data_IF_254661274686
#
_entry.id   IF_254661274686
#
_cell.length_a   1.000
_cell.length_b   1.000
_cell.length_c   1.000
_cell.angle_alpha   90.00
_cell.angle_beta   90.00
_cell.angle_gamma   90.00
#
_symmetry.space_group_name_H-M   'P 1'
#
loop_
_entity.id
_entity.type
_entity.pdbx_description
1 polymer ?
#
# COMPACT_ATOMS: atom_id res chain seq x y z
N UNK A 1 14.07 31.24 7.83
CA UNK A 1 12.73 31.39 7.16
C UNK A 1 12.76 29.81 6.75
N UNK A 2 11.93 29.96 7.88
CA UNK A 2 11.78 28.37 8.14
C UNK A 2 10.35 27.77 7.12
N UNK A 3 10.92 26.57 6.34
CA UNK A 3 10.13 26.44 4.89
C UNK A 3 8.94 25.76 5.53
N UNK A 4 7.75 26.02 5.23
CA UNK A 4 6.57 25.73 5.49
C UNK A 4 6.12 24.32 5.13
N UNK A 5 6.68 23.72 3.80
CA UNK A 5 6.41 22.42 3.13
C UNK A 5 7.46 21.31 4.06
N UNK A 6 8.37 21.87 4.73
CA UNK A 6 9.00 21.06 6.01
C UNK A 6 8.46 20.90 7.03
N UNK A 7 7.51 21.72 7.49
CA UNK A 7 6.96 21.49 8.81
C UNK A 7 5.56 20.76 8.91
N UNK A 8 5.16 20.92 7.74
CA UNK A 8 3.46 19.86 6.99
C UNK A 8 4.22 18.41 6.93
N UNK A 9 5.05 18.41 6.23
CA UNK A 9 5.92 16.82 6.74
C UNK A 9 6.49 16.55 8.27
N UNK A 10 6.83 17.12 8.53
CA UNK A 10 7.54 17.01 10.37
C UNK A 10 5.96 16.59 10.86
N UNK A 11 4.85 17.41 10.88
CA UNK A 11 3.93 16.78 11.46
C UNK A 11 3.17 15.53 11.25
N UNK A 12 3.12 15.47 9.67
CA UNK A 12 2.94 14.51 9.57
C UNK A 12 3.58 13.44 9.77
N UNK A 13 4.88 13.04 9.64
CA UNK A 13 5.99 12.04 10.37
C UNK A 13 5.43 12.03 11.78
N UNK A 14 5.36 13.00 12.47
CA UNK A 14 5.20 13.36 14.01
C UNK A 14 3.94 12.16 14.30
N UNK A 15 3.09 12.72 13.56
CA UNK A 15 1.47 11.98 13.73
C UNK A 15 1.66 10.12 13.91
N UNK A 16 2.43 10.01 12.26
CA UNK A 16 2.72 8.58 12.07
C UNK A 16 3.46 7.93 13.08
N UNK A 17 4.23 8.67 14.01
CA UNK A 17 5.27 7.70 14.63
C UNK A 17 4.52 7.45 16.10
N UNK A 18 3.48 8.42 16.11
CA UNK A 18 3.07 8.63 17.09
C UNK A 18 1.93 7.16 17.41
N UNK A 19 1.75 6.73 16.09
CA UNK A 19 0.42 6.08 15.28
C UNK A 19 1.21 4.52 15.59
N UNK A 20 2.06 4.11 15.44
CA UNK A 20 3.32 2.84 15.23
C UNK A 20 3.36 2.89 17.14
N UNK A 21 3.71 4.27 17.85
CA UNK A 21 4.23 3.41 19.08
C UNK A 21 3.00 3.16 19.73
N UNK A 22 1.43 3.70 19.46
CA UNK A 22 0.48 3.21 20.10
C UNK A 22 0.15 1.43 19.64
N UNK A 23 0.30 1.47 18.59
CA UNK A 23 0.34 -0.37 17.86
C UNK A 23 1.56 -1.07 18.71
N UNK A 24 2.64 -0.70 18.78
CA UNK A 24 3.79 -1.37 19.73
C UNK A 24 3.00 -1.30 20.85
N UNK A 25 2.76 -0.33 21.62
CA UNK A 25 1.74 -0.48 23.18
C UNK A 25 1.18 -1.33 23.12
N UNK A 26 -0.11 -1.77 22.29
CA UNK A 26 -1.26 -2.59 21.94
C UNK A 26 -0.78 -3.98 22.27
N UNK A 27 -0.06 -4.28 21.15
CA UNK A 27 0.62 -5.60 21.06
C UNK A 27 1.20 -5.99 21.65
N UNK A 28 1.63 -5.52 22.97
CA UNK A 28 2.31 -5.70 24.30
C UNK A 28 1.50 -5.92 25.64
N UNK A 29 0.40 -6.94 25.61
CA UNK A 29 -0.57 -7.11 26.88
C UNK A 29 0.22 -8.77 26.71
N UNK A 30 0.65 -9.87 27.72
CA UNK A 30 0.85 -11.04 28.02
C UNK A 30 -0.61 -11.74 27.51
N UNK A 31 -0.61 -12.47 26.75
CA UNK A 31 -1.40 -13.63 26.56
C UNK A 31 -0.69 -14.44 26.89
N UNK A 32 -1.02 -15.09 28.20
CA UNK A 32 -0.49 -16.49 29.07
C UNK A 32 -2.11 -16.88 29.29
N UNK A 33 -1.90 -18.11 28.04
CA UNK A 33 -2.46 -19.53 28.12
C UNK A 33 -1.44 -20.32 27.01
N UNK A 34 -1.10 -21.28 27.97
CA UNK A 34 -0.93 -22.61 27.51
C UNK A 34 0.05 -22.81 26.77
N UNK A 35 1.12 -23.35 27.26
CA UNK A 35 2.29 -24.19 27.14
C UNK A 35 1.87 -25.35 27.00
N UNK A 36 1.81 -25.99 26.11
CA UNK A 36 2.11 -27.87 26.05
C UNK A 36 2.46 -28.39 25.08
N UNK A 37 3.72 -28.80 24.80
CA UNK A 37 4.16 -30.20 23.82
C UNK A 37 3.08 -30.92 22.84
N UNK A 38 3.76 -30.82 21.49
CA UNK A 38 4.54 -32.03 21.06
C UNK A 38 5.45 -32.05 19.98
N UNK A 39 6.55 -32.59 20.51
CA UNK A 39 7.66 -32.19 18.90
C UNK A 39 7.70 -34.46 18.93
N UNK A 40 7.20 -34.55 18.05
CA UNK A 40 8.27 -36.16 17.52
C UNK A 40 8.48 -35.53 16.05
N UNK A 41 9.85 -36.13 15.87
CA UNK A 41 10.86 -36.28 14.41
C UNK A 41 10.25 -37.80 14.27
N UNK A 42 10.45 -38.16 12.76
CA UNK A 42 10.66 -38.84 12.09
C UNK A 42 10.85 -39.08 10.62
N UNK A 43 12.37 -39.35 10.36
CA UNK A 43 12.49 -39.27 8.64
C UNK A 43 11.93 -40.01 7.59
N UNK A 44 11.36 -39.36 6.56
CA UNK A 44 12.14 -40.22 5.12
C UNK A 44 12.49 -39.69 4.23
N UNK A 45 13.83 -39.73 4.12
CA UNK A 45 14.97 -39.41 2.50
C UNK A 45 13.73 -40.20 1.44
N UNK A 46 12.76 -39.66 0.60
CA UNK A 46 13.10 -40.16 -0.45
C UNK A 46 13.00 -39.24 -1.85
N UNK A 47 14.15 -39.40 -2.23
CA UNK A 47 15.07 -39.23 -3.69
C UNK A 47 14.00 -40.20 -4.59
N UNK A 48 13.16 -38.96 -5.36
CA UNK A 48 12.27 -39.04 -6.31
C UNK A 48 12.12 -37.51 -7.17
N UNK A 49 12.91 -37.58 -8.24
CA UNK A 49 12.78 -37.04 -9.40
C UNK A 49 11.65 -37.31 -10.13
N UNK A 50 10.32 -36.83 -9.88
CA UNK A 50 9.05 -36.94 -10.74
C UNK A 50 8.98 -35.61 -11.12
N UNK A 51 8.53 -35.83 -12.13
CA UNK A 51 8.31 -34.26 -12.76
C UNK A 51 6.68 -33.93 -12.55
N UNK A 52 6.78 -33.24 -11.25
CA UNK A 52 5.65 -32.74 -10.78
C UNK A 52 5.30 -31.34 -11.81
N UNK A 53 3.81 -32.03 -12.61
CA UNK A 53 2.94 -31.31 -12.97
C UNK A 53 2.69 -30.21 -12.00
N UNK A 54 3.13 -29.16 -11.48
CA UNK A 54 2.66 -27.91 -10.57
C UNK A 54 1.67 -27.43 -11.26
N UNK A 55 0.80 -27.74 -10.35
CA UNK A 55 -0.72 -27.02 -11.18
C UNK A 55 0.27 -25.38 -10.92
N UNK A 56 -0.03 -23.99 -12.11
CA UNK A 56 0.93 -22.93 -12.14
C UNK A 56 0.25 -22.14 -10.93
N UNK A 57 0.92 -22.11 -9.93
CA UNK A 57 0.79 -21.30 -8.31
C UNK A 57 0.59 -19.87 -8.73
N UNK A 58 -0.03 -18.66 -8.28
CA UNK A 58 -0.49 -18.20 -8.26
C UNK A 58 0.87 -17.06 -8.14
N UNK A 59 2.11 -17.12 -7.64
CA UNK A 59 3.42 -16.46 -7.77
C UNK A 59 3.61 -16.49 -9.26
N UNK A 60 3.19 -17.92 -10.23
CA UNK A 60 3.93 -17.64 -11.46
C UNK A 60 3.38 -16.63 -12.72
N UNK A 61 2.26 -16.33 -12.34
CA UNK A 61 1.49 -15.04 -12.85
C UNK A 61 1.68 -13.47 -12.02
N UNK A 62 2.68 -13.19 -11.09
CA UNK A 62 2.66 -11.98 -10.41
C UNK A 62 3.39 -11.05 -11.22
N UNK A 63 3.53 -9.83 -11.14
CA UNK A 63 4.35 -9.23 -11.58
C UNK A 63 5.55 -9.04 -11.49
N UNK A 64 6.81 -8.34 -11.41
CA UNK A 64 8.05 -8.58 -10.96
C UNK A 64 7.81 -6.60 -9.90
N UNK A 65 9.43 -6.61 -8.76
CA UNK A 65 8.90 -5.73 -8.52
C UNK A 65 9.38 -4.47 -8.74
N UNK A 66 9.98 -4.55 -10.33
CA UNK A 66 10.01 -3.59 -10.69
C UNK A 66 9.10 -3.03 -11.61
N UNK A 67 8.21 -3.81 -12.47
CA UNK A 67 7.12 -3.56 -12.66
C UNK A 67 5.95 -2.29 -12.00
N UNK A 68 5.80 -3.43 -11.09
CA UNK A 68 4.99 -2.84 -9.77
C UNK A 68 5.67 -1.25 -9.40
N UNK A 69 7.20 -1.40 -9.19
CA UNK A 69 7.34 0.28 -8.79
C UNK A 69 7.10 0.93 -10.04
N UNK A 70 7.36 0.83 -11.20
CA UNK A 70 6.68 1.95 -12.43
C UNK A 70 6.04 2.10 -12.54
N UNK A 71 4.43 1.36 -12.41
CA UNK A 71 2.98 0.96 -11.94
C UNK A 71 2.65 2.77 -10.88
N UNK A 72 3.56 1.88 -9.58
CA UNK A 72 2.85 2.97 -8.36
C UNK A 72 3.72 4.45 -8.44
N UNK A 73 4.63 4.98 -9.43
CA UNK A 73 5.68 6.04 -10.16
C UNK A 73 4.21 6.33 -10.66
N UNK A 74 4.18 5.66 -11.92
CA UNK A 74 2.89 6.28 -13.14
C UNK A 74 1.82 6.65 -12.39
N UNK A 75 1.42 6.17 -11.24
CA UNK A 75 -0.09 6.63 -10.51
C UNK A 75 0.60 7.55 -9.84
N UNK A 76 1.39 8.09 -9.00
CA UNK A 76 1.69 9.05 -8.27
C UNK A 76 1.56 10.35 -9.15
N UNK A 77 2.47 9.96 -10.60
CA UNK A 77 3.10 11.35 -11.53
C UNK A 77 0.95 11.96 -12.15
N UNK A 78 0.27 10.57 -12.05
CA UNK A 78 -0.87 10.95 -12.59
C UNK A 78 -1.57 11.54 -11.44
N UNK A 79 -1.39 11.84 -10.13
CA UNK A 79 -1.92 12.07 -9.35
C UNK A 79 -1.56 13.62 -8.34
N UNK A 80 -0.24 13.75 -8.96
CA UNK A 80 0.19 14.76 -8.38
C UNK A 80 -0.32 16.40 -8.53
N UNK A 81 -0.99 16.54 -9.86
CA UNK A 81 -1.68 17.76 -10.17
C UNK A 81 -3.05 17.81 -9.36
N UNK A 82 -3.73 16.80 -8.93
CA UNK A 82 -4.70 17.19 -7.92
C UNK A 82 -4.32 16.97 -6.29
N UNK A 83 -3.13 16.48 -6.12
CA UNK A 83 -2.23 16.81 -4.74
C UNK A 83 -1.93 18.28 -4.47
N UNK A 84 -1.31 18.48 -5.82
CA UNK A 84 -0.82 20.15 -5.82
C UNK A 84 -2.04 21.08 -5.44
N UNK A 85 -3.08 20.85 -6.42
CA UNK A 85 -4.47 21.86 -6.29
C UNK A 85 -5.04 21.49 -5.03
N UNK A 86 -5.00 20.47 -4.23
CA UNK A 86 -5.49 20.31 -3.01
C UNK A 86 -4.32 21.52 -1.70
N UNK A 87 -2.80 21.10 -2.05
CA UNK A 87 -2.35 21.94 -1.25
C UNK A 87 -2.28 23.61 -1.17
N UNK A 88 -2.46 23.68 -2.81
CA UNK A 88 -2.84 24.91 -2.73
C UNK A 88 -3.77 25.87 -2.20
N UNK A 89 -5.25 25.06 -2.76
CA UNK A 89 -6.15 25.39 -1.92
C UNK A 89 -6.30 25.40 0.12
N UNK A 90 -5.75 24.54 0.35
CA UNK A 90 -5.75 24.80 1.69
C UNK A 90 -4.61 25.92 2.21
N UNK A 91 -3.26 26.33 1.36
CA UNK A 91 -2.98 27.60 1.68
C UNK A 91 -3.69 28.56 1.13
N UNK A 92 -4.35 28.41 0.22
CA UNK A 92 -4.83 29.46 -0.48
C UNK A 92 -6.46 30.21 1.02
N UNK A 93 -7.01 29.03 1.22
CA UNK A 93 -7.91 29.07 2.23
C UNK A 93 -7.02 29.85 3.61
N UNK A 94 -6.16 28.69 4.42
CA UNK A 94 -5.33 29.93 5.09
C UNK A 94 -5.23 30.73 5.05
N UNK A 95 -4.59 31.75 4.05
CA UNK A 95 -4.27 33.40 3.72
C UNK A 95 -5.05 33.86 3.97
N UNK A 96 -6.54 33.33 4.05
CA UNK A 96 -7.93 34.06 3.94
C UNK A 96 -7.72 35.38 4.85
N UNK A 97 -6.80 35.24 6.31
CA UNK A 97 -7.01 36.18 7.05
C UNK A 97 -6.91 35.04 8.59
N UNK A 98 -7.43 35.83 9.60
CA UNK A 98 -6.79 34.88 10.73
C UNK A 98 -8.36 34.46 10.96
N UNK A 99 -8.31 32.83 11.08
CA UNK A 99 -9.20 32.17 11.32
C UNK A 99 -9.36 31.81 12.99
N UNK A 100 -10.64 31.73 13.84
CA UNK A 100 -10.68 30.98 14.79
C UNK A 100 -10.36 29.35 15.13
N UNK A 101 -10.02 28.87 15.76
CA UNK A 101 -9.61 27.59 16.22
C UNK A 101 -10.31 26.81 15.59
N UNK A 102 -11.57 26.70 15.64
CA UNK A 102 -12.85 26.21 15.53
C UNK A 102 -12.58 25.70 13.49
N UNK A 103 -12.57 27.21 12.75
CA UNK A 103 -12.43 27.16 11.71
C UNK A 103 -10.69 26.58 10.79
N UNK A 104 -10.19 26.69 11.61
CA UNK A 104 -8.64 25.97 11.25
C UNK A 104 -9.06 23.93 11.39
N UNK A 105 -9.32 23.89 12.25
CA UNK A 105 -10.06 22.24 12.40
C UNK A 105 -10.62 22.00 11.27
N UNK A 106 -11.53 22.69 10.98
CA UNK A 106 -12.23 22.16 9.86
C UNK A 106 -11.53 22.05 8.34
N UNK A 107 -11.04 23.63 7.74
CA UNK A 107 -10.37 23.03 7.05
C UNK A 107 -9.11 22.21 6.75
N UNK A 108 -8.03 21.65 8.34
CA UNK A 108 -7.52 20.84 8.50
C UNK A 108 -7.81 19.64 8.08
N UNK A 109 -9.69 19.01 8.68
CA UNK A 109 -10.42 17.93 8.54
C UNK A 109 -10.70 17.55 7.14
N UNK A 110 -10.88 18.65 6.02
CA UNK A 110 -11.51 18.99 4.97
C UNK A 110 -10.15 18.10 3.89
N UNK A 111 -9.24 19.34 4.34
CA UNK A 111 -7.54 18.20 3.56
C UNK A 111 -7.68 17.04 3.94
N UNK A 112 -7.56 16.58 5.07
CA UNK A 112 -7.03 14.92 5.41
C UNK A 112 -8.12 14.04 4.91
N UNK A 113 -9.41 14.70 4.88
CA UNK A 113 -10.81 14.39 4.01
C UNK A 113 -10.30 14.06 2.44
N UNK A 114 -9.66 15.31 1.77
CA UNK A 114 -9.31 15.30 0.34
C UNK A 114 -8.20 14.02 0.24
N UNK A 115 -7.19 14.45 0.52
CA UNK A 115 -5.79 13.75 0.91
C UNK A 115 -6.31 11.87 1.04
N UNK A 116 -7.31 11.77 1.86
CA UNK A 116 -7.24 10.16 1.83
C UNK A 116 -8.33 9.78 0.95
N UNK A 117 -8.87 10.47 0.21
CA UNK A 117 -9.70 10.24 -1.29
C UNK A 117 -8.54 10.01 -2.25
N UNK A 118 -7.72 11.35 -2.29
CA UNK A 118 -6.64 10.72 -3.41
C UNK A 118 -5.58 9.63 -3.27
N UNK A 119 -5.66 9.21 -1.99
CA UNK A 119 -5.18 7.65 -1.63
C UNK A 119 -5.56 6.79 -2.31
N UNK A 120 -7.18 6.79 -1.84
CA UNK A 120 -7.91 5.95 -2.13
C UNK A 120 -8.18 5.61 -3.77
N UNK A 121 -8.43 6.53 -4.33
CA UNK A 121 -7.96 6.47 -5.88
C UNK A 121 -6.86 5.63 -6.02
N UNK A 122 -5.06 6.31 -5.57
CA UNK A 122 -4.18 5.74 -6.07
C UNK A 122 -4.26 3.98 -5.80
N UNK A 123 -4.79 3.51 -4.57
CA UNK A 123 -4.64 2.28 -4.33
C UNK A 123 -6.04 1.49 -5.69
N UNK A 124 -6.67 2.39 -5.68
CA UNK A 124 -7.98 1.61 -6.75
C UNK A 124 -7.02 1.21 -7.94
N UNK A 125 -6.55 2.15 -8.18
CA UNK A 125 -5.73 2.53 -9.39
C UNK A 125 -4.95 1.07 -9.67
N UNK A 126 -3.82 1.38 -8.57
CA UNK A 126 -2.86 -0.33 -8.45
C UNK A 126 -3.28 -0.99 -8.54
N UNK A 127 -4.44 -1.51 -8.03
CA UNK A 127 -5.20 -2.56 -7.76
C UNK A 127 -5.84 -3.28 -8.92
N UNK A 128 -6.49 -2.33 -9.71
CA UNK A 128 -6.91 -2.01 -11.02
C UNK A 128 -6.24 -3.13 -12.07
N UNK A 129 -4.94 -2.14 -12.05
CA UNK A 129 -3.42 -2.55 -13.71
C UNK A 129 -2.67 -4.07 -12.93
N UNK A 130 -2.65 -3.97 -11.87
CA UNK A 130 -2.10 -5.23 -10.58
C UNK A 130 -2.90 -6.53 -11.14
N UNK A 131 -4.20 -6.23 -11.05
CA UNK A 131 -4.80 -7.57 -11.45
C UNK A 131 -5.26 -7.89 -13.30
N UNK A 132 -5.42 -6.52 -13.61
CA UNK A 132 -5.13 -6.58 -15.48
C UNK A 132 -4.22 -7.20 -16.31
N UNK A 133 -2.57 -6.39 -15.33
CA UNK A 133 -1.56 -7.44 -15.59
C UNK A 133 -1.26 -9.07 -15.39
N UNK A 134 -1.80 -9.49 -14.15
CA UNK A 134 -1.71 -10.81 -14.05
C UNK A 134 -3.11 -11.70 -15.13
N UNK A 135 -4.01 -10.75 -14.89
CA UNK A 135 -5.07 -11.58 -15.88
C UNK A 135 -4.25 -11.85 -17.66
N UNK A 136 -3.54 -10.45 -17.77
CA UNK A 136 -2.69 -10.85 -19.32
C UNK A 136 -1.90 -11.85 -19.48
N UNK A 137 -1.26 -12.03 -18.69
CA UNK A 137 -0.35 -12.84 -18.15
C UNK A 137 -0.72 -14.44 -17.94
N UNK A 138 -1.83 -14.44 -17.29
CA UNK A 138 -2.38 -15.98 -17.11
C UNK A 138 -3.06 -16.07 -18.54
N UNK A 139 -3.39 -15.23 -19.17
CA UNK A 139 -4.06 -15.39 -20.76
C UNK A 139 -2.87 -15.96 -21.46
N UNK A 140 -1.68 -15.01 -21.82
CA UNK A 140 -0.81 -15.38 -22.42
C UNK A 140 -0.28 -16.92 -22.26
N UNK A 141 -0.33 -17.59 -20.57
CA UNK A 141 -0.26 -19.13 -20.30
C UNK A 141 -0.73 -19.80 -20.93
N UNK A 142 -2.11 -19.56 -20.86
CA UNK A 142 -3.01 -20.81 -21.31
C UNK A 142 -3.00 -20.49 -23.15
N UNK A 143 -2.86 -19.22 -23.63
CA UNK A 143 -2.66 -19.07 -25.23
C UNK A 143 -1.72 -20.29 -25.61
N UNK A 144 -0.33 -20.11 -24.95
CA UNK A 144 0.72 -21.15 -25.52
C UNK A 144 0.81 -21.90 -25.26
N UNK A 145 -0.12 -22.86 -24.14
CA UNK A 145 -0.08 -24.46 -24.05
C UNK A 145 -1.19 -24.59 -24.87
N UNK A 146 -1.46 -24.33 -26.03
CA UNK A 146 -2.67 -25.18 -26.93
C UNK A 146 -1.91 -25.06 -28.33
N UNK A 147 -1.45 -26.21 -29.04
CA UNK A 147 -0.62 -26.54 -30.39
C UNK A 147 -1.58 -26.29 -31.17
N UNK A 148 -1.10 -25.75 -31.83
CA UNK A 148 -2.62 -25.88 -33.63
C UNK A 148 -2.18 -27.22 -33.72
N UNK A 149 -3.69 -27.40 -34.35
CA UNK A 149 -4.29 -29.00 -34.88
C UNK A 149 -3.49 -29.25 -36.26
#
# INVERSE_FOLDING_TARGET
>A
MTNIKELATEQYQHELNRERDQRRRAATLPSSSDASANANLSGHEQVSSSASSRKPCVADFEPDKEWKAQLKKRIEDALEPMVQYVEERQQAELGKGPFNAEARMRLETEYKQTMNSIKELANGQYLLELNRERDQRRQTAATVSRPPA
#
